data_IF_188109285201
#
_entry.id   IF_188109285201
#
_cell.length_a   1.000
_cell.length_b   1.000
_cell.length_c   1.000
_cell.angle_alpha   90.00
_cell.angle_beta   90.00
_cell.angle_gamma   90.00
#
_symmetry.space_group_name_H-M   'P 1'
#
loop_
_entity.id
_entity.type
_entity.pdbx_description
1 polymer ?
#
# COMPACT_ATOMS: atom_id res chain seq x y z
N UNK A 1 28.49 7.41 28.14
CA UNK A 1 27.07 7.34 28.46
C UNK A 1 26.38 8.41 27.08
N UNK A 2 26.74 9.90 27.00
CA UNK A 2 25.93 10.19 26.26
C UNK A 2 25.27 9.89 24.74
N UNK A 3 26.39 9.24 24.31
CA UNK A 3 26.40 8.53 23.09
C UNK A 3 25.26 7.22 22.94
N UNK A 4 25.44 5.88 23.83
CA UNK A 4 24.51 5.30 24.07
C UNK A 4 23.26 5.78 24.16
N UNK A 5 22.73 6.72 25.06
CA UNK A 5 21.74 7.47 25.19
C UNK A 5 21.33 8.19 23.52
N UNK A 6 21.79 8.43 22.92
CA UNK A 6 21.11 8.70 21.48
C UNK A 6 21.22 7.55 20.90
N UNK A 7 21.87 6.63 20.89
CA UNK A 7 21.85 5.44 20.14
C UNK A 7 20.25 4.91 20.77
N UNK A 8 20.28 4.55 21.89
CA UNK A 8 18.65 4.47 22.69
C UNK A 8 17.39 4.91 21.88
N UNK A 9 17.67 6.20 21.72
CA UNK A 9 16.73 7.09 21.63
C UNK A 9 16.60 7.28 20.26
N UNK A 10 17.75 7.13 19.33
CA UNK A 10 17.46 6.70 17.61
C UNK A 10 16.86 5.80 17.22
N UNK A 11 16.93 4.12 18.28
CA UNK A 11 16.49 3.22 17.85
C UNK A 11 15.22 3.30 18.09
N UNK A 12 14.55 3.56 19.36
CA UNK A 12 13.10 3.90 19.70
C UNK A 12 12.37 4.69 18.37
N UNK A 13 12.90 6.16 18.34
CA UNK A 13 12.51 6.69 16.83
C UNK A 13 12.26 5.69 15.83
N UNK A 14 13.44 4.88 15.36
CA UNK A 14 12.95 4.49 14.30
C UNK A 14 11.67 3.18 14.12
N UNK A 15 11.33 2.88 15.57
CA UNK A 15 10.70 1.58 15.65
C UNK A 15 8.94 2.31 15.95
N UNK A 16 9.05 3.20 16.00
CA UNK A 16 7.70 4.25 15.88
C UNK A 16 7.43 5.32 14.97
N UNK A 17 8.42 5.23 13.75
CA UNK A 17 8.35 5.58 12.39
C UNK A 17 7.66 4.67 11.54
N UNK A 18 7.09 3.91 11.97
CA UNK A 18 5.89 2.95 10.65
C UNK A 18 4.85 4.10 10.75
N UNK A 19 4.69 4.89 10.68
CA UNK A 19 3.42 5.68 10.51
C UNK A 19 2.28 5.39 9.29
N UNK A 20 2.65 3.48 8.45
CA UNK A 20 1.72 3.44 7.66
C UNK A 20 1.24 2.34 7.91
N UNK A 21 0.15 2.65 8.67
CA UNK A 21 -0.72 1.36 8.99
C UNK A 21 -1.87 0.52 7.55
N UNK A 22 -1.71 -0.70 7.58
CA UNK A 22 -2.76 -1.20 6.55
C UNK A 22 -4.14 -1.62 7.04
N UNK A 23 -5.10 -0.92 6.52
CA UNK A 23 -6.39 -1.61 6.39
C UNK A 23 -6.91 -2.35 5.47
N UNK A 24 -7.37 -3.65 5.50
CA UNK A 24 -8.03 -4.31 4.41
C UNK A 24 -9.62 -3.97 3.89
N UNK A 25 -9.07 -3.21 2.39
CA UNK A 25 -10.55 -2.80 2.13
C UNK A 25 -10.84 -3.21 1.40
N UNK A 26 -12.49 -4.04 1.17
CA UNK A 26 -12.78 -4.59 0.36
C UNK A 26 -12.97 -4.35 -0.81
N UNK A 27 -12.69 -4.21 -1.80
CA UNK A 27 -12.95 -3.76 -3.42
C UNK A 27 -13.79 -4.18 -3.82
N UNK A 28 -14.28 -5.17 -3.81
CA UNK A 28 -15.62 -6.05 -4.52
C UNK A 28 -15.27 -6.57 -5.60
N UNK A 29 -13.41 -6.57 -5.96
CA UNK A 29 -13.00 -6.81 -7.46
C UNK A 29 -13.06 -8.57 -6.91
N UNK A 30 -13.22 -9.41 -8.13
CA UNK A 30 -13.96 -10.84 -8.37
C UNK A 30 -12.37 -10.80 -8.61
N UNK A 31 -11.62 -11.75 -7.48
CA UNK A 31 -10.51 -11.96 -7.98
C UNK A 31 -9.86 -12.67 -8.33
N UNK A 32 -10.67 -14.01 -8.89
CA UNK A 32 -10.41 -15.23 -8.99
C UNK A 32 -9.14 -15.49 -9.93
N UNK A 33 -8.95 -15.16 -10.68
CA UNK A 33 -7.52 -15.13 -11.60
C UNK A 33 -7.13 -13.66 -12.22
N UNK A 34 -7.71 -12.61 -11.02
CA UNK A 34 -7.30 -11.11 -11.43
C UNK A 34 -6.41 -10.68 -10.47
N UNK A 35 -5.91 -9.22 -10.81
CA UNK A 35 -5.25 -8.67 -9.60
C UNK A 35 -5.20 -6.73 -10.16
N UNK A 36 -4.91 -5.77 -9.22
CA UNK A 36 -4.30 -4.57 -9.49
C UNK A 36 -3.12 -4.54 -10.32
N UNK A 37 -3.25 -3.76 -11.19
CA UNK A 37 -2.15 -2.81 -11.85
C UNK A 37 -1.51 -2.21 -11.60
N UNK A 38 -2.40 -0.60 -11.59
CA UNK A 38 -2.11 0.60 -11.09
C UNK A 38 -3.25 0.95 -10.82
N UNK A 39 -2.64 2.65 -9.73
CA UNK A 39 -3.49 3.41 -8.94
C UNK A 39 -3.07 4.62 -9.08
N UNK A 40 -4.45 5.85 -8.82
CA UNK A 40 -4.34 6.72 -8.64
C UNK A 40 -5.02 7.49 -7.20
N UNK A 41 -4.64 8.24 -7.22
CA UNK A 41 -5.64 9.03 -5.42
C UNK A 41 -5.37 10.25 -6.00
N UNK A 42 -6.66 10.81 -6.08
CA UNK A 42 -7.03 11.94 -6.89
C UNK A 42 -7.11 13.18 -5.73
N UNK A 43 -7.46 12.22 -4.15
CA UNK A 43 -7.67 13.22 -2.50
C UNK A 43 -7.74 11.96 -1.47
N UNK A 44 -8.16 12.50 -0.46
CA UNK A 44 -7.67 11.56 0.71
C UNK A 44 -8.96 10.75 0.85
N UNK A 45 -10.06 10.53 -0.32
CA UNK A 45 -11.49 10.32 0.12
C UNK A 45 -11.51 9.59 -1.40
N UNK A 46 -10.67 9.58 -2.39
CA UNK A 46 -11.35 9.92 -4.19
C UNK A 46 -9.81 8.84 -4.50
N UNK A 47 -10.00 7.53 -5.05
CA UNK A 47 -8.89 6.67 -5.45
C UNK A 47 -9.51 5.80 -6.68
N UNK A 48 -8.51 5.75 -7.72
CA UNK A 48 -8.88 4.33 -9.44
C UNK A 48 -8.04 3.95 -9.28
N UNK A 49 -8.38 2.79 -9.49
CA UNK A 49 -7.25 1.34 -10.06
C UNK A 49 -7.85 1.03 -11.22
N UNK A 50 -6.90 0.60 -11.80
CA UNK A 50 -6.87 -0.73 -12.67
C UNK A 50 -6.59 -2.01 -12.64
N UNK A 51 -7.63 -2.68 -12.96
CA UNK A 51 -7.51 -4.23 -12.87
C UNK A 51 -7.72 -5.09 -14.37
N UNK A 52 -7.25 -6.23 -13.71
CA UNK A 52 -7.23 -7.56 -15.09
C UNK A 52 -7.90 -8.40 -14.22
N UNK A 53 -8.85 -9.43 -14.97
CA UNK A 53 -9.85 -9.90 -14.98
C UNK A 53 -9.10 -11.76 -14.85
N UNK A 54 -7.94 -11.38 -15.23
CA UNK A 54 -6.88 -12.86 -15.39
C UNK A 54 -7.60 -13.85 -16.99
N UNK A 55 -8.30 -13.23 -17.77
CA UNK A 55 -9.46 -13.96 -18.35
C UNK A 55 -8.18 -14.23 -19.85
N UNK A 56 -7.10 -14.05 -20.01
CA UNK A 56 -6.03 -13.88 -20.85
C UNK A 56 -6.55 -12.82 -22.19
N UNK A 57 -7.33 -12.62 -22.26
CA UNK A 57 -8.00 -11.82 -23.21
C UNK A 57 -8.00 -10.20 -23.38
N UNK A 58 -6.49 -10.10 -23.25
CA UNK A 58 -5.93 -8.54 -22.73
C UNK A 58 -6.15 -8.07 -24.38
N UNK A 59 -6.97 -7.60 -24.68
CA UNK A 59 -7.16 -6.16 -25.83
C UNK A 59 -6.78 -4.76 -25.16
N UNK A 60 -5.60 -4.35 -24.72
CA UNK A 60 -5.61 -2.77 -24.84
C UNK A 60 -5.52 -1.83 -25.87
N UNK A 61 -6.19 -0.54 -26.01
CA UNK A 61 -5.61 0.47 -27.07
C UNK A 61 -3.92 0.38 -26.85
#
# INVERSE_FOLDING_TARGET
MKKKILSLVALVAMTLSFGQSWTQQNSGIPLADGGVRDFSIVDANTAWITFYDGSGNQTYP
#
